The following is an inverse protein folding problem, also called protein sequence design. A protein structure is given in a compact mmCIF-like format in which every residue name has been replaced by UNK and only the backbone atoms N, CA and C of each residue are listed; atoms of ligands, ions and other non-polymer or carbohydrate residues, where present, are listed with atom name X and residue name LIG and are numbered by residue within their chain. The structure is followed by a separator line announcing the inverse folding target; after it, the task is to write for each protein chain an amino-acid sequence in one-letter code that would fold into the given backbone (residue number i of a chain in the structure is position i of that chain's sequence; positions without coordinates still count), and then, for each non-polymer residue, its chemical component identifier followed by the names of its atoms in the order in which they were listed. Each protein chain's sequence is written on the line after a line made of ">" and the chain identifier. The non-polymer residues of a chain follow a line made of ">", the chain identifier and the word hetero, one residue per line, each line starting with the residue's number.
data_IF_218478451391
#
_entry.id   IF_218478451391
#
_cell.length_a   1.000
_cell.length_b   1.000
_cell.length_c   1.000
_cell.angle_alpha   90.00
_cell.angle_beta   90.00
_cell.angle_gamma   90.00
#
_symmetry.space_group_name_H-M   'P 1'
#
loop_
_entity.id
_entity.type
_entity.pdbx_description
1 polymer ?
#
# COMPACT_ATOMS: atom_id res chain seq x y z
N UNK A 1 1.20 -15.29 16.96
CA UNK A 1 1.33 -14.97 15.27
C UNK A 1 1.75 -16.06 14.77
N UNK A 2 1.43 -16.51 13.79
CA UNK A 2 1.84 -17.40 13.05
C UNK A 2 3.37 -18.04 12.07
N UNK A 3 4.19 -18.91 12.87
CA UNK A 3 5.48 -18.85 12.32
C UNK A 3 4.92 -19.19 10.27
N UNK A 4 5.48 -18.00 9.94
CA UNK A 4 5.54 -17.96 8.64
C UNK A 4 7.12 -18.16 7.49
N UNK A 5 7.96 -18.79 8.44
CA UNK A 5 9.38 -18.89 7.94
C UNK A 5 9.31 -20.04 6.59
N UNK A 6 8.51 -20.91 6.37
CA UNK A 6 7.95 -21.37 5.46
C UNK A 6 7.13 -21.23 4.36
N UNK A 7 6.60 -19.66 4.52
CA UNK A 7 6.39 -19.12 3.54
C UNK A 7 7.03 -18.55 2.70
N UNK A 8 7.89 -19.74 1.59
CA UNK A 8 8.97 -19.56 0.58
C UNK A 8 8.44 -20.10 -0.37
N UNK A 9 9.73 -19.88 -1.45
CA UNK A 9 8.96 -21.14 -2.74
C UNK A 9 10.30 -21.90 -2.60
N UNK A 10 9.70 -23.09 -3.11
CA UNK A 10 10.65 -24.42 -3.09
C UNK A 10 12.08 -24.07 -3.56
N UNK A 11 12.34 -23.14 -4.29
CA UNK A 11 13.65 -22.81 -5.37
C UNK A 11 14.48 -22.13 -4.10
N UNK A 12 13.79 -21.14 -3.36
CA UNK A 12 15.05 -20.47 -2.05
C UNK A 12 15.67 -21.37 -1.76
N UNK A 13 14.68 -22.75 -1.33
CA UNK A 13 15.72 -23.52 -0.12
C UNK A 13 16.75 -25.01 -1.04
N UNK A 14 16.35 -25.14 -1.47
CA UNK A 14 17.04 -25.74 -2.94
C UNK A 14 18.84 -24.46 -3.59
N UNK A 15 18.17 -23.32 -3.54
CA UNK A 15 19.63 -22.45 -3.57
C UNK A 15 20.40 -22.58 -2.54
N UNK A 16 19.25 -22.29 -1.36
CA UNK A 16 20.24 -22.10 -0.07
C UNK A 16 20.90 -23.27 0.25
N UNK A 17 20.65 -24.19 -0.09
CA UNK A 17 21.19 -25.77 -0.04
C UNK A 17 22.43 -25.89 -0.53
N UNK A 18 22.48 -25.29 -2.20
CA UNK A 18 23.32 -25.21 -3.27
C UNK A 18 24.14 -24.24 -2.50
N UNK A 19 24.04 -23.29 -1.89
CA UNK A 19 25.12 -21.90 -1.37
C UNK A 19 25.98 -22.83 -0.18
N UNK A 20 24.93 -23.62 0.56
CA UNK A 20 25.86 -24.13 1.93
C UNK A 20 26.99 -25.08 1.36
N UNK A 21 26.47 -26.02 0.28
CA UNK A 21 27.17 -27.50 -0.37
C UNK A 21 28.58 -26.44 -0.84
N UNK A 22 28.34 -25.14 -1.30
CA UNK A 22 29.55 -24.93 -1.76
C UNK A 22 30.36 -23.78 -1.15
N UNK A 23 29.36 -23.59 0.16
CA UNK A 23 30.63 -22.50 0.99
C UNK A 23 30.87 -21.20 0.75
N UNK A 24 29.79 -20.70 0.05
CA UNK A 24 29.42 -19.21 0.23
C UNK A 24 28.21 -19.28 0.63
N UNK A 25 27.27 -19.64 1.11
CA UNK A 25 26.31 -18.94 1.87
C UNK A 25 26.32 -18.11 3.12
N UNK A 26 27.29 -17.68 3.40
CA UNK A 26 28.06 -16.53 4.21
C UNK A 26 28.52 -15.42 3.44
N UNK A 27 28.68 -15.72 2.38
CA UNK A 27 28.97 -14.12 1.54
C UNK A 27 28.31 -13.16 2.03
N UNK A 28 28.52 -12.05 1.81
CA UNK A 28 28.14 -11.07 2.23
C UNK A 28 27.35 -10.43 0.55
N UNK A 29 26.30 -9.50 0.68
CA UNK A 29 25.44 -9.14 -0.56
C UNK A 29 24.67 -8.53 -0.39
N UNK A 30 24.18 -7.91 -1.54
CA UNK A 30 23.10 -6.48 -1.51
C UNK A 30 22.25 -6.93 -2.32
N UNK A 31 20.95 -6.98 -1.83
CA UNK A 31 19.89 -7.11 -2.51
C UNK A 31 18.81 -5.95 -2.15
N UNK A 32 18.26 -5.85 -3.48
CA UNK A 32 17.44 -4.36 -3.76
C UNK A 32 15.71 -4.67 -4.09
N UNK A 33 14.70 -4.54 -3.44
CA UNK A 33 13.35 -4.59 -3.74
C UNK A 33 13.05 -3.43 -4.15
N UNK A 34 12.20 -3.08 -5.64
CA UNK A 34 12.06 -2.42 -6.27
C UNK A 34 10.57 -2.69 -6.95
N UNK A 35 9.64 -1.63 -7.89
CA UNK A 35 8.76 -2.48 -8.62
C UNK A 35 8.98 -1.69 -9.91
N UNK A 36 8.58 -1.82 -10.85
CA UNK A 36 8.85 -1.43 -12.49
C UNK A 36 7.65 -0.51 -13.10
N UNK A 37 6.56 -0.11 -12.50
CA UNK A 37 5.55 0.42 -12.91
C UNK A 37 4.73 0.78 -11.74
N UNK A 38 4.28 2.15 -11.65
CA UNK A 38 3.39 2.21 -11.04
C UNK A 38 1.94 1.54 -10.60
N UNK A 39 1.14 1.04 -9.80
CA UNK A 39 0.12 0.81 -8.97
C UNK A 39 -0.89 1.18 -9.90
N UNK A 40 -1.75 0.95 -10.25
CA UNK A 40 -2.97 1.53 -11.00
C UNK A 40 -3.06 2.13 -12.09
N UNK A 41 -1.51 1.83 -12.95
CA UNK A 41 -1.36 2.86 -13.90
C UNK A 41 -1.26 4.48 -13.68
N UNK A 42 -1.24 4.40 -12.03
CA UNK A 42 -1.04 5.93 -11.64
C UNK A 42 0.31 6.55 -11.60
N UNK A 43 0.13 7.90 -11.13
CA UNK A 43 2.01 8.40 -11.48
C UNK A 43 2.24 8.09 -10.35
N UNK A 44 2.50 7.75 -8.91
CA UNK A 44 2.78 7.33 -7.70
C UNK A 44 2.14 5.83 -7.38
N UNK A 45 3.36 5.53 -6.12
CA UNK A 45 2.86 4.59 -5.50
C UNK A 45 3.25 4.08 -3.56
N UNK A 46 2.25 4.06 -3.42
CA UNK A 46 2.42 4.53 -1.14
C UNK A 46 3.21 3.33 -1.37
N UNK A 47 3.97 2.94 -0.43
CA UNK A 47 5.11 1.87 0.34
C UNK A 47 4.23 1.81 1.69
N UNK A 48 3.74 0.55 1.62
CA UNK A 48 2.68 -0.17 2.70
C UNK A 48 3.91 -1.83 2.79
N UNK A 49 3.44 -1.98 4.54
CA UNK A 49 3.74 -3.32 5.00
C UNK A 49 5.01 -3.58 5.15
N UNK A 50 5.83 -2.91 5.62
CA UNK A 50 7.13 -3.02 6.25
C UNK A 50 6.52 -3.24 7.85
N UNK A 51 5.98 -3.04 8.57
CA UNK A 51 5.83 -3.10 10.15
C UNK A 51 5.40 -4.88 9.98
N UNK A 52 4.55 -5.25 8.64
CA UNK A 52 4.59 -6.27 8.78
C UNK A 52 6.01 -7.33 8.38
N UNK A 53 6.59 -6.82 7.78
CA UNK A 53 8.31 -7.72 7.25
C UNK A 53 8.46 -7.19 8.53
N UNK A 54 8.75 -6.36 9.14
CA UNK A 54 9.58 -6.14 10.36
C UNK A 54 9.30 -7.42 11.55
N UNK A 55 7.87 -7.40 11.87
CA UNK A 55 7.18 -8.87 12.41
C UNK A 55 7.38 -10.24 11.82
N UNK A 56 7.70 -10.22 10.32
CA UNK A 56 8.42 -11.64 9.91
C UNK A 56 9.58 -11.59 10.27
N UNK A 57 10.73 -10.88 9.89
CA UNK A 57 12.26 -10.95 10.39
C UNK A 57 12.21 -10.98 11.57
N UNK A 58 11.02 -10.73 12.85
CA UNK A 58 11.70 -11.01 14.56
C UNK A 58 11.05 -12.21 15.02
N UNK A 59 10.23 -12.66 13.63
CA UNK A 59 10.23 -14.11 14.09
C UNK A 59 10.36 -15.27 13.50
N UNK A 60 11.06 -14.82 12.01
CA UNK A 60 11.61 -16.27 11.44
C UNK A 60 12.23 -17.45 12.12
N UNK A 61 12.28 -17.97 12.22
CA UNK A 61 12.93 -19.21 12.50
C UNK A 61 12.62 -20.80 11.90
N UNK A 62 13.17 -21.66 11.96
CA UNK A 62 12.88 -23.05 11.76
C UNK A 62 12.61 -23.73 12.89
N UNK A 63 11.48 -24.20 12.89
CA UNK A 63 10.75 -25.21 14.12
C UNK A 63 11.53 -26.62 13.81
N UNK A 64 11.28 -27.41 14.88
CA UNK A 64 11.28 -29.02 14.92
C UNK A 64 10.47 -29.47 13.66
N UNK A 65 9.36 -28.91 13.53
CA UNK A 65 7.97 -29.73 12.61
C UNK A 65 8.49 -28.95 11.53
N UNK A 66 8.85 -27.72 11.09
CA UNK A 66 9.81 -27.08 9.98
C UNK A 66 10.96 -28.53 9.19
N UNK A 67 11.04 -28.89 10.27
CA UNK A 67 12.74 -29.03 9.65
C UNK A 67 12.32 -30.89 9.49
N UNK A 68 11.52 -31.38 10.09
CA UNK A 68 10.63 -32.59 9.97
C UNK A 68 10.14 -33.09 8.85
N UNK A 69 9.81 -31.80 8.25
CA UNK A 69 8.74 -31.47 6.60
C UNK A 69 9.52 -31.66 6.25
N UNK A 70 10.84 -30.70 5.69
CA UNK A 70 12.03 -30.74 5.17
C UNK A 70 12.96 -31.40 4.63
N UNK A 71 13.15 -32.02 6.25
CA UNK A 71 13.46 -33.59 5.59
C UNK A 71 12.89 -35.03 5.27
N UNK A 72 11.56 -34.78 4.85
CA UNK A 72 10.83 -35.69 4.28
C UNK A 72 10.16 -35.53 2.81
N UNK A 73 10.87 -34.41 2.49
CA UNK A 73 10.96 -33.75 1.37
C UNK A 73 12.24 -34.74 0.21
N UNK A 74 12.99 -35.43 0.97
CA UNK A 74 14.26 -35.96 0.39
C UNK A 74 15.41 -35.17 -0.53
N UNK A 75 15.33 -33.69 -0.24
CA UNK A 75 15.97 -33.42 -1.11
C UNK A 75 17.29 -32.66 -0.17
N UNK A 76 17.08 -32.76 0.63
CA UNK A 76 18.29 -31.53 1.72
C UNK A 76 19.24 -32.85 2.27
N UNK A 77 20.59 -32.41 2.65
CA UNK A 77 21.24 -32.63 3.07
C UNK A 77 20.93 -32.74 5.01
N UNK A 78 21.47 -33.48 5.84
CA UNK A 78 21.13 -33.64 7.29
C UNK A 78 21.82 -32.52 7.77
N UNK A 79 22.91 -32.66 7.37
CA UNK A 79 24.09 -31.38 7.84
C UNK A 79 23.17 -29.70 7.45
N UNK A 80 22.81 -29.56 6.07
CA UNK A 80 22.02 -28.25 5.82
C UNK A 80 20.88 -28.08 6.76
N UNK A 81 20.33 -29.23 7.20
CA UNK A 81 19.02 -29.08 8.07
C UNK A 81 19.41 -28.74 9.35
N UNK A 82 20.38 -29.18 10.12
CA UNK A 82 20.84 -29.27 11.00
C UNK A 82 21.39 -27.67 11.38
N UNK A 83 22.38 -26.99 9.91
CA UNK A 83 22.16 -25.45 9.77
C UNK A 83 21.16 -24.85 9.84
N UNK A 84 20.00 -24.93 9.18
CA UNK A 84 18.71 -24.27 9.47
C UNK A 84 18.27 -23.88 10.85
N UNK A 85 18.32 -25.45 11.57
CA UNK A 85 18.13 -24.86 12.88
C UNK A 85 18.28 -23.45 13.57
N UNK A 86 19.70 -23.44 13.46
CA UNK A 86 20.09 -22.05 14.24
C UNK A 86 19.88 -20.67 13.60
N UNK A 87 19.28 -20.70 12.43
CA UNK A 87 18.66 -19.91 11.72
C UNK A 87 18.45 -18.56 12.21
N UNK A 88 19.09 -17.35 12.03
CA UNK A 88 18.62 -15.73 12.86
C UNK A 88 19.23 -14.98 11.41
N UNK A 89 18.32 -14.18 11.56
CA UNK A 89 18.85 -13.01 11.05
C UNK A 89 19.66 -12.10 11.50
N UNK A 90 21.09 -11.58 10.47
CA UNK A 90 21.83 -10.81 11.24
C UNK A 90 22.13 -9.84 10.49
N UNK A 91 21.96 -9.43 9.33
CA UNK A 91 22.02 -8.75 8.84
C UNK A 91 21.70 -7.41 8.81
N UNK A 92 22.15 -6.48 7.83
CA UNK A 92 21.36 -4.87 7.42
C UNK A 92 20.42 -4.48 6.62
N UNK A 93 19.30 -3.89 7.39
CA UNK A 93 17.73 -4.03 6.01
C UNK A 93 18.19 -2.08 6.27
N UNK A 94 17.66 -1.89 5.14
CA UNK A 94 17.28 -0.21 4.85
C UNK A 94 16.26 -0.34 4.02
N UNK A 95 15.40 0.44 4.42
CA UNK A 95 13.68 1.18 3.83
C UNK A 95 13.15 2.08 3.74
N UNK A 96 12.89 2.31 3.12
CA UNK A 96 11.81 4.04 3.22
C UNK A 96 10.72 3.90 4.48
N UNK A 97 10.37 4.53 5.15
CA UNK A 97 9.72 4.62 5.98
C UNK A 97 8.04 4.55 5.58
N UNK A 98 7.44 3.54 6.23
CA UNK A 98 5.78 3.28 5.68
C UNK A 98 5.12 4.35 5.33
N UNK A 99 4.35 4.51 4.62
CA UNK A 99 3.97 5.63 3.93
C UNK A 99 4.32 6.61 2.70
N UNK A 100 5.68 6.28 2.63
CA UNK A 100 6.20 7.34 1.50
C UNK A 100 5.89 6.60 0.35
N UNK A 101 5.90 8.12 -0.78
CA UNK A 101 5.34 7.80 -2.03
C UNK A 101 6.98 7.24 -3.00
N UNK A 102 6.88 6.63 -3.60
CA UNK A 102 8.15 5.84 -4.34
C UNK A 102 7.48 5.86 -6.20
N UNK A 103 8.54 6.08 -6.45
CA UNK A 103 8.64 5.88 -8.63
C UNK A 103 9.34 4.02 -8.56
N UNK A 104 8.89 4.21 -9.96
CA UNK A 104 9.52 2.82 -10.47
C UNK A 104 11.03 2.96 -10.67
N UNK A 105 11.28 1.47 -10.61
CA UNK A 105 13.03 1.41 -10.34
C UNK A 105 13.42 1.70 -8.84
N UNK A 106 13.22 2.54 -8.36
CA UNK A 106 14.13 2.97 -6.88
C UNK A 106 13.74 1.79 -6.07
N UNK A 107 14.99 1.90 -5.40
CA UNK A 107 15.38 0.58 -4.47
C UNK A 107 14.22 1.50 -2.83
N UNK A 108 13.37 0.12 -2.99
CA UNK A 108 12.05 0.70 -1.28
C UNK A 108 12.45 -0.09 -0.28
N UNK A 109 13.27 -1.30 -0.34
CA UNK A 109 14.01 -2.02 0.29
C UNK A 109 15.58 -2.33 0.08
N UNK A 110 16.33 -2.07 0.74
CA UNK A 110 18.05 -2.89 0.52
C UNK A 110 18.07 -3.98 2.00
N UNK A 111 18.50 -5.00 1.55
CA UNK A 111 18.90 -5.87 2.21
C UNK A 111 20.61 -6.28 1.87
N UNK A 112 21.87 -6.22 2.99
CA UNK A 112 22.75 -6.34 3.40
C UNK A 112 23.23 -7.37 4.51
N UNK A 113 23.37 -8.96 3.56
CA UNK A 113 23.57 -9.91 4.75
C UNK A 113 24.07 -11.02 4.52
N UNK A 114 24.61 -11.92 4.86
CA UNK A 114 24.71 -13.22 4.33
C UNK A 114 23.82 -13.82 3.22
N UNK A 115 24.20 -14.45 2.34
CA UNK A 115 23.54 -14.68 0.57
C UNK A 115 22.38 -15.52 1.27
N UNK A 116 22.67 -16.82 2.26
CA UNK A 116 21.52 -17.57 2.61
C UNK A 116 20.47 -16.90 3.46
N UNK A 117 20.31 -15.69 3.87
CA UNK A 117 19.72 -14.90 4.89
C UNK A 117 19.13 -13.53 4.07
N UNK A 118 20.08 -13.24 3.28
CA UNK A 118 19.25 -12.38 2.05
C UNK A 118 18.44 -12.67 1.02
N UNK A 119 18.36 -14.17 0.81
CA UNK A 119 18.03 -14.95 -0.17
C UNK A 119 16.93 -15.45 0.34
N UNK A 120 16.15 -16.01 1.24
CA UNK A 120 15.77 -16.57 2.18
C UNK A 120 14.20 -15.83 2.23
N UNK A 121 14.69 -13.92 2.47
CA UNK A 121 13.72 -13.88 2.68
C UNK A 121 12.69 -12.88 1.71
N UNK A 122 13.26 -12.98 0.35
CA UNK A 122 12.43 -12.81 -0.73
C UNK A 122 10.93 -13.04 -0.47
N UNK A 123 10.84 -14.29 -0.76
CA UNK A 123 9.11 -14.98 -1.29
C UNK A 123 8.45 -14.11 -0.12
N UNK A 124 8.18 -14.05 1.12
CA UNK A 124 7.78 -13.78 1.94
C UNK A 124 7.72 -12.11 2.07
N UNK A 125 8.30 -11.11 1.75
CA UNK A 125 8.90 -10.10 1.80
C UNK A 125 7.79 -9.49 0.21
N UNK A 126 8.10 -9.94 -0.68
CA UNK A 126 7.15 -9.68 -1.96
C UNK A 126 5.68 -9.08 -1.29
N UNK A 127 5.18 -10.04 -1.20
CA UNK A 127 3.50 -10.75 -1.32
C UNK A 127 3.07 -9.28 0.28
N UNK A 128 3.75 -9.35 0.96
CA UNK A 128 3.79 -8.20 2.16
C UNK A 128 3.26 -6.88 1.45
N UNK A 129 4.81 -6.73 1.08
CA UNK A 129 4.95 -5.42 0.82
C UNK A 129 4.08 -4.69 -0.44
N UNK A 130 4.08 -5.82 -1.39
CA UNK A 130 3.60 -5.57 -2.89
C UNK A 130 1.85 -5.36 -2.56
N UNK A 131 1.06 -6.38 -1.63
CA UNK A 131 -0.31 -5.99 -1.50
C UNK A 131 -0.57 -5.23 -0.97
N UNK A 132 0.05 -4.93 0.54
CA UNK A 132 -0.51 -3.44 1.21
C UNK A 132 -0.36 -2.15 0.53
N UNK A 133 1.07 -2.61 -0.35
CA UNK A 133 1.44 -0.88 -1.21
C UNK A 133 0.31 -0.65 -2.37
N UNK A 134 -0.24 -1.98 -2.75
CA UNK A 134 -1.13 -2.00 -4.20
C UNK A 134 -2.43 -0.93 -3.33
N UNK A 135 -3.05 -1.58 -2.29
CA UNK A 135 -4.39 -1.32 -2.03
C UNK A 135 -4.40 0.30 -1.40
N UNK A 136 -3.05 0.67 -0.48
CA UNK A 136 -3.32 1.77 0.04
C UNK A 136 -3.08 2.60 -0.96
N UNK A 137 -2.55 2.31 -2.43
CA UNK A 137 -2.59 3.62 -3.49
C UNK A 137 -3.60 3.50 -3.81
N UNK A 138 -4.35 2.31 -3.95
CA UNK A 138 -5.51 2.08 -4.62
C UNK A 138 -6.56 3.10 -4.01
N UNK A 139 -6.50 2.92 -2.67
CA UNK A 139 -7.26 3.97 -1.34
C UNK A 139 -7.09 5.36 -1.73
N UNK A 140 -5.94 5.94 -1.56
CA UNK A 140 -5.51 7.22 -1.99
C UNK A 140 -5.92 7.66 -3.45
N UNK A 141 -6.23 6.69 -4.19
CA UNK A 141 -7.13 7.21 -5.40
C UNK A 141 -8.73 7.66 -5.77
N UNK A 142 -8.86 6.54 -4.78
CA UNK A 142 -10.58 6.70 -4.27
C UNK A 142 -10.82 7.90 -3.60
N UNK A 143 -9.94 7.85 -2.73
CA UNK A 143 -9.69 9.28 -1.67
C UNK A 143 -9.90 10.48 -2.49
N UNK A 144 -8.56 10.51 -3.46
CA UNK A 144 -8.54 11.22 -4.08
C UNK A 144 -10.14 12.12 -4.83
N UNK A 145 -10.66 11.11 -5.70
CA UNK A 145 -11.68 10.83 -6.66
C UNK A 145 -13.16 12.00 -5.23
N UNK A 146 -13.18 11.39 -4.34
CA UNK A 146 -13.94 11.80 -3.44
C UNK A 146 -13.98 13.02 -3.08
N UNK A 147 -12.81 13.96 -3.37
CA UNK A 147 -12.48 15.61 -2.86
C UNK A 147 -12.93 15.61 -1.60
N UNK A 148 -12.30 15.19 -0.44
CA UNK A 148 -12.52 15.17 0.99
C UNK A 148 -14.09 14.58 1.29
N UNK A 149 -14.81 14.23 0.67
CA UNK A 149 -15.78 13.36 1.39
C UNK A 149 -14.93 11.96 2.06
N UNK A 150 -15.65 11.42 3.19
CA UNK A 150 -15.37 10.33 3.57
C UNK A 150 -15.26 8.96 2.81
N UNK A 151 -14.41 8.06 2.88
CA UNK A 151 -14.03 7.07 2.01
C UNK A 151 -14.12 6.02 3.02
N UNK A 152 -15.36 4.64 3.35
CA UNK A 152 -15.31 3.88 4.20
C UNK A 152 -14.64 2.57 3.30
N UNK A 153 -14.26 1.82 3.81
CA UNK A 153 -13.59 0.45 3.53
C UNK A 153 -14.56 -0.53 3.66
N UNK A 154 -15.50 -0.74 2.80
CA UNK A 154 -16.47 -2.03 3.17
C UNK A 154 -16.33 -3.92 2.27
N UNK A 155 -14.56 -3.57 1.67
CA UNK A 155 -14.05 -4.84 1.53
C UNK A 155 -14.05 -6.23 1.68
N UNK A 156 -13.96 -6.53 3.13
CA UNK A 156 -13.97 -7.67 4.16
C UNK A 156 -14.17 -8.99 3.28
N UNK A 157 -15.51 -9.23 3.00
CA UNK A 157 -16.13 -10.28 2.20
C UNK A 157 -15.65 -10.33 0.82
N UNK A 158 -14.77 -9.62 0.43
CA UNK A 158 -14.53 -9.57 -1.05
C UNK A 158 -13.25 -9.85 -1.33
N UNK A 159 -12.66 -9.88 -0.28
CA UNK A 159 -11.30 -9.83 -0.08
C UNK A 159 -10.58 -11.40 -0.98
N UNK A 160 -9.49 -11.20 -0.88
CA UNK A 160 -8.76 -13.01 -1.18
C UNK A 160 -8.13 -13.55 -0.02
N UNK A 161 -9.14 -14.16 0.67
CA UNK A 161 -8.46 -14.36 2.22
C UNK A 161 -8.56 -13.51 3.05
N UNK A 162 -8.75 -14.18 4.56
CA UNK A 162 -8.56 -13.57 5.77
C UNK A 162 -7.45 -12.41 6.26
N UNK A 163 -6.05 -12.80 5.19
CA UNK A 163 -4.94 -11.74 5.86
C UNK A 163 -5.29 -10.73 4.60
N UNK A 164 -5.91 -10.84 3.74
CA UNK A 164 -6.07 -10.14 2.82
C UNK A 164 -6.83 -8.86 3.39
N UNK A 165 -7.88 -9.40 3.94
CA UNK A 165 -9.33 -8.44 4.17
C UNK A 165 -8.60 -7.91 5.48
N UNK A 166 -7.62 -8.29 6.15
CA UNK A 166 -6.65 -7.51 7.53
C UNK A 166 -5.95 -6.77 6.84
N UNK A 167 -4.96 -6.77 6.57
CA UNK A 167 -4.01 -5.72 6.15
C UNK A 167 -4.64 -5.31 4.83
N UNK A 168 -5.41 -5.37 4.42
CA UNK A 168 -6.23 -4.52 3.15
C UNK A 168 -6.79 -3.34 3.75
N UNK A 169 -7.17 -3.50 4.57
CA UNK A 169 -8.45 -2.60 5.71
C UNK A 169 -6.88 -2.24 6.78
N UNK A 170 -6.35 -2.25 6.75
CA UNK A 170 -4.75 -1.63 7.44
C UNK A 170 -4.48 -0.38 6.21
N UNK A 171 -3.94 -1.42 5.08
CA UNK A 171 -3.50 -0.47 4.19
C UNK A 171 -4.52 0.55 3.47
N UNK A 172 -5.86 0.29 3.41
CA UNK A 172 -6.64 1.54 3.15
C UNK A 172 -7.16 2.52 3.69
N UNK A 173 -6.52 2.35 5.18
CA UNK A 173 -6.75 3.15 6.06
C UNK A 173 -5.20 4.04 5.97
N UNK A 174 -4.65 3.13 5.74
CA UNK A 174 -3.19 4.16 5.59
C UNK A 174 -3.37 5.07 4.41
N UNK A 175 -3.84 4.69 3.02
CA UNK A 175 -4.09 5.21 1.73
C UNK A 175 -5.26 6.28 1.88
N UNK A 176 -6.09 6.57 2.76
CA UNK A 176 -7.00 8.07 3.24
C UNK A 176 -7.96 7.43 3.80
N UNK A 177 -8.66 6.07 3.52
CA UNK A 177 -10.08 5.79 4.17
C UNK A 177 -10.37 5.76 5.67
N UNK A 178 -11.02 6.77 5.71
CA UNK A 178 -11.68 7.23 7.48
C UNK A 178 -11.84 6.14 8.04
N UNK A 179 -12.39 4.89 7.75
CA UNK A 179 -12.67 3.91 9.02
C UNK A 179 -12.94 2.82 7.92
N UNK A 180 -12.95 1.47 8.42
CA UNK A 180 -13.10 0.29 7.78
C UNK A 180 -14.41 -1.00 8.36
N UNK A 181 -15.02 -1.56 7.90
CA UNK A 181 -16.08 -2.55 8.50
C UNK A 181 -15.37 -3.69 9.01
N UNK A 182 -14.26 -3.81 8.87
CA UNK A 182 -13.79 -5.12 9.82
C UNK A 182 -13.10 -5.17 11.05
N UNK A 183 -13.87 -5.53 12.02
CA UNK A 183 -13.58 -5.71 13.22
C UNK A 183 -12.56 -5.97 13.88
N UNK A 184 -11.95 -7.03 13.26
CA UNK A 184 -10.59 -7.61 13.87
C UNK A 184 -9.67 -6.61 13.33
N UNK A 185 -9.57 -6.27 12.13
CA UNK A 185 -8.82 -4.85 11.36
C UNK A 185 -8.35 -3.74 12.61
N UNK A 186 -9.62 -3.39 12.97
CA UNK A 186 -9.99 -2.13 14.35
C UNK A 186 -9.44 -2.43 15.33
N UNK A 187 -9.22 -3.72 15.78
CA UNK A 187 -8.49 -4.05 17.18
C UNK A 187 -7.26 -4.01 17.46
N UNK A 188 -7.02 -4.51 15.36
CA UNK A 188 -5.08 -5.25 15.76
C UNK A 188 -4.11 -3.91 15.81
N UNK A 189 -5.18 -3.05 14.79
CA UNK A 189 -4.35 -1.62 14.08
C UNK A 189 -4.77 -0.34 14.65
N UNK A 190 -5.45 -0.59 15.92
CA UNK A 190 -6.38 0.55 16.47
C UNK A 190 -6.98 1.75 15.12
N UNK A 191 -7.60 1.23 14.50
CA UNK A 191 -8.59 2.00 13.44
C UNK A 191 -9.65 2.38 13.26
N UNK A 192 -10.39 3.19 13.48
CA UNK A 192 -11.53 3.36 13.36
C UNK A 192 -12.60 2.44 12.53
N UNK A 193 -13.45 1.87 13.01
CA UNK A 193 -14.82 0.87 12.56
C UNK A 193 -15.92 1.39 12.64
N UNK A 194 -16.50 1.03 11.51
CA UNK A 194 -18.28 1.63 10.61
C UNK A 194 -18.63 1.05 10.50
N UNK A 195 -19.92 0.78 10.19
CA UNK A 195 -21.19 -0.14 9.56
C UNK A 195 -22.09 0.21 10.17
N UNK A 196 -23.24 -0.59 9.37
CA UNK A 196 -24.59 -0.29 9.31
C UNK A 196 -25.51 -1.28 9.55
N UNK A 197 -26.26 -1.66 8.78
CA UNK A 197 -27.23 -2.44 8.52
C UNK A 197 -27.69 -3.27 7.04
N UNK A 198 -27.49 -4.69 6.97
CA UNK A 198 -27.92 -5.17 5.76
C UNK A 198 -29.27 -5.32 5.25
N UNK A 199 -29.67 -5.26 4.69
CA UNK A 199 -31.03 -5.78 3.87
C UNK A 199 -31.63 -7.41 4.67
N UNK A 200 -31.06 -8.04 4.91
CA UNK A 200 -31.73 -8.96 5.91
C UNK A 200 -32.11 -8.94 7.52
N UNK A 201 -31.79 -7.38 7.69
CA UNK A 201 -32.41 -7.06 8.82
C UNK A 201 -33.48 -6.22 8.54
N UNK A 202 -34.05 -5.70 7.42
CA UNK A 202 -35.34 -5.39 6.78
C UNK A 202 -35.94 -6.33 6.67
N UNK A 203 -35.96 -7.36 5.90
CA UNK A 203 -36.34 -8.54 5.84
C UNK A 203 -36.71 -9.26 6.58
N UNK A 204 -35.87 -9.42 8.06
CA UNK A 204 -36.65 -10.29 9.01
C UNK A 204 -37.74 -9.35 9.49
N UNK A 205 -38.32 -8.17 9.38
CA UNK A 205 -39.45 -7.84 9.84
C UNK A 205 -40.57 -7.57 8.86
N UNK A 206 -41.63 -7.44 9.75
CA UNK A 206 -43.22 -7.91 9.00
C UNK A 206 -43.04 -6.71 7.77
N UNK A 207 -43.01 -5.14 8.58
CA UNK A 207 -42.68 -4.21 7.83
C UNK A 207 -41.41 -3.04 7.44
N UNK A 208 -40.74 -2.57 6.42
CA UNK A 208 -39.56 -1.73 6.71
C UNK A 208 -39.37 -0.63 7.81
N UNK A 209 -40.77 0.24 7.77
CA UNK A 209 -40.75 0.92 9.25
C UNK A 209 -40.28 -0.07 10.33
N UNK A 210 -40.81 -1.07 10.46
CA UNK A 210 -40.48 -1.42 12.00
C UNK A 210 -39.35 -1.60 12.17
N UNK A 211 -38.52 -2.48 11.20
CA UNK A 211 -37.00 -2.25 11.35
C UNK A 211 -36.44 -1.26 10.78
N UNK A 212 -36.54 0.02 10.61
CA UNK A 212 -35.88 1.04 10.59
C UNK A 212 -36.22 1.67 12.43
N UNK A 213 -37.65 1.76 12.78
CA UNK A 213 -37.95 2.05 14.44
C UNK A 213 -37.05 1.30 14.83
N UNK A 214 -37.04 0.18 15.15
CA UNK A 214 -35.99 -0.93 16.05
C UNK A 214 -35.08 -0.43 15.62
N UNK A 215 -33.87 -0.27 14.54
CA UNK A 215 -32.72 0.51 14.24
C UNK A 215 -32.36 1.54 15.12
N UNK A 216 -33.60 2.43 14.97
CA UNK A 216 -33.25 3.93 15.50
C UNK A 216 -33.45 4.15 17.18
N UNK A 217 -33.89 2.78 17.25
CA UNK A 217 -34.31 2.84 18.99
C UNK A 217 -32.92 2.50 20.00
N UNK A 218 -32.31 1.63 19.28
CA UNK A 218 -31.12 0.77 19.40
C UNK A 218 -29.97 1.64 18.89
N UNK A 219 -29.57 2.46 18.32
CA UNK A 219 -28.41 3.12 17.91
C UNK A 219 -28.83 4.80 17.97
N UNK A 220 -29.94 5.30 18.15
CA UNK A 220 -30.38 6.71 17.78
C UNK A 220 -29.23 7.76 17.26
N UNK A 221 -28.03 7.73 17.98
CA UNK A 221 -26.95 9.05 17.33
C UNK A 221 -26.20 7.84 16.34
N UNK A 222 -26.38 7.01 15.88
CA UNK A 222 -25.78 6.82 14.56
C UNK A 222 -26.56 6.02 13.74
N UNK A 223 -27.77 6.21 13.69
CA UNK A 223 -28.86 5.97 12.58
C UNK A 223 -28.46 6.03 11.84
N UNK A 224 -28.16 5.21 10.58
CA UNK A 224 -28.07 5.35 8.99
C UNK A 224 -28.50 3.64 8.64
N UNK A 225 -29.86 4.76 7.89
CA UNK A 225 -31.03 3.48 7.14
C UNK A 225 -30.35 3.11 5.57
N UNK A 226 -30.62 2.15 5.77
CA UNK A 226 -30.30 1.27 4.32
C UNK A 226 -31.79 1.35 3.25
N UNK A 227 -31.98 2.43 1.94
CA UNK A 227 -33.35 2.34 1.90
C UNK A 227 -33.57 2.04 0.80
N UNK A 228 -32.97 0.82 -0.16
CA UNK A 228 -33.03 1.00 -1.08
C UNK A 228 -33.33 -1.18 -1.23
N UNK A 229 -34.18 -1.17 0.32
CA UNK A 229 -34.39 -2.63 0.06
C UNK A 229 -35.87 -3.13 -0.54
N UNK A 230 -36.61 -2.48 -0.41
CA UNK A 230 -37.48 -2.49 -2.11
C UNK A 230 -37.54 -1.42 -2.55
N UNK A 231 -37.91 -0.09 -2.83
CA UNK A 231 -38.31 0.89 -3.59
C UNK A 231 -37.63 2.32 -2.76
N UNK A 232 -36.33 2.70 -2.94
CA UNK A 232 -36.17 4.10 -2.26
C UNK A 232 -37.42 5.16 -2.14
N UNK A 233 -38.02 5.49 -3.57
CA UNK A 233 -38.38 6.85 -3.36
C UNK A 233 -40.31 6.69 -2.76
N UNK A 234 -40.44 5.21 -3.24
CA UNK A 234 -42.22 5.04 -2.73
C UNK A 234 -41.94 4.42 -1.16
N UNK A 235 -40.92 3.67 -0.61
CA UNK A 235 -41.04 3.35 0.27
C UNK A 235 -40.38 3.45 1.67
N UNK A 236 -38.25 3.37 1.42
CA UNK A 236 -37.30 3.62 1.88
C UNK A 236 -36.97 4.68 2.47
N UNK A 237 -37.04 5.75 1.46
CA UNK A 237 -37.30 7.22 2.13
C UNK A 237 -38.21 7.96 2.28
N UNK A 238 -39.70 7.62 2.65
CA UNK A 238 -40.87 7.57 2.96
C UNK A 238 -40.21 7.77 4.39
N UNK A 239 -39.80 6.07 5.12
CA UNK A 239 -40.27 6.11 5.86
C UNK A 239 -39.17 6.18 6.60
N UNK A 240 -38.00 6.18 6.45
CA UNK A 240 -36.54 7.07 6.98
C UNK A 240 -36.72 7.98 7.13
N UNK A 241 -37.42 8.92 6.53
CA UNK A 241 -37.71 10.71 6.91
C UNK A 241 -38.82 10.22 8.33
N UNK A 242 -39.81 9.45 8.23
CA UNK A 242 -40.56 9.49 9.67
C UNK A 242 -40.26 9.00 10.77
N UNK A 243 -38.99 8.35 10.75
CA UNK A 243 -38.01 7.39 11.68
C UNK A 243 -37.02 8.97 12.24
N UNK A 244 -36.51 9.87 11.43
CA UNK A 244 -35.74 10.80 11.62
C UNK A 244 -36.24 11.79 12.50
N UNK A 245 -37.74 11.87 11.92
CA UNK A 245 -38.53 12.92 12.92
C UNK A 245 -39.39 12.57 14.09
N UNK A 246 -39.19 10.83 14.28
CA UNK A 246 -39.00 10.27 15.63
C UNK A 246 -38.05 10.90 16.59
N UNK A 247 -36.89 10.56 15.75
CA UNK A 247 -35.96 11.17 16.27
C UNK A 247 -35.18 12.44 17.39
N UNK A 248 -35.63 13.28 16.27
CA UNK A 248 -35.67 14.15 16.01
C UNK A 248 -36.46 15.09 17.62
N UNK A 249 -37.66 14.80 17.64
CA UNK A 249 -38.52 15.13 18.42
C UNK A 249 -38.23 14.32 20.34
N UNK A 250 -36.90 13.25 19.90
CA UNK A 250 -36.58 12.44 21.38
C UNK A 250 -35.13 13.15 21.46
N UNK A 251 -34.70 13.93 20.21
CA UNK A 251 -33.69 14.88 20.95
C UNK A 251 -32.19 14.31 20.13
N UNK A 252 -32.15 13.52 19.57
CA UNK A 252 -31.31 12.99 18.66
C UNK A 252 -31.34 13.61 17.30
N UNK A 253 -29.87 13.18 16.65
CA UNK A 253 -29.44 13.63 15.05
C UNK A 253 -29.15 12.58 14.65
N UNK A 254 -29.99 11.89 13.17
CA UNK A 254 -29.54 10.65 12.29
C UNK A 254 -28.43 11.11 11.85
N UNK A 255 -27.55 10.42 11.35
CA UNK A 255 -26.50 10.28 10.80
C UNK A 255 -26.90 10.45 9.58
N UNK A 256 -28.03 9.96 8.88
CA UNK A 256 -28.22 9.76 7.43
C UNK A 256 -28.73 8.46 6.65
N UNK A 257 -28.87 8.34 5.36
CA UNK A 257 -29.35 7.04 4.61
C UNK A 257 -28.00 6.80 3.93
N UNK A 258 -28.44 5.22 3.20
CA UNK A 258 -27.68 4.49 2.13
C UNK A 258 -28.16 4.20 1.22
N UNK A 259 -28.09 4.34 -0.14
CA UNK A 259 -27.63 3.95 -1.13
C UNK A 259 -27.00 2.77 -1.80
N UNK A 260 -27.07 1.25 -1.88
CA UNK A 260 -26.38 0.38 -2.49
C UNK A 260 -27.08 -0.32 -4.07
N UNK A 261 -27.87 0.51 -4.38
CA UNK A 261 -28.86 -0.07 -5.58
C UNK A 261 -28.85 1.14 -6.79
N UNK A 262 -29.55 0.55 -8.20
CA UNK A 262 -30.01 1.61 -8.77
C UNK A 262 -29.01 3.18 -9.37
N UNK A 263 -29.65 3.64 -10.02
CA UNK A 263 -28.88 5.33 -10.45
C UNK A 263 -28.76 5.94 -9.46
N UNK A 264 -27.24 5.80 -8.87
CA UNK A 264 -27.04 6.64 -7.66
C UNK A 264 -27.09 8.35 -7.56
N UNK A 265 -26.43 8.83 -9.22
CA UNK A 265 -26.92 10.37 -9.31
C UNK A 265 -28.07 10.97 -9.23
N UNK A 266 -29.16 10.09 -9.90
CA UNK A 266 -30.79 10.44 -9.69
C UNK A 266 -31.21 10.11 -8.39
N UNK A 267 -31.24 9.10 -7.61
CA UNK A 267 -31.82 8.97 -6.63
C UNK A 267 -31.19 9.72 -5.32
N UNK A 268 -29.94 9.87 -5.45
CA UNK A 268 -29.18 10.80 -4.48
C UNK A 268 -29.71 12.37 -4.44
N UNK A 269 -29.84 12.87 -5.77
CA UNK A 269 -30.75 14.20 -5.75
C UNK A 269 -31.99 13.99 -5.48
N UNK A 270 -32.99 13.18 -5.60
CA UNK A 270 -33.94 12.96 -5.01
C UNK A 270 -34.35 12.68 -3.93
N UNK A 271 -33.37 11.71 -2.97
CA UNK A 271 -33.49 11.66 -1.79
C UNK A 271 -33.23 13.46 -0.97
N UNK A 272 -32.03 13.77 -1.54
CA UNK A 272 -31.48 15.42 -1.16
C UNK A 272 -32.66 16.06 -1.16
N UNK A 273 -33.43 16.31 -2.16
CA UNK A 273 -34.59 17.16 -2.14
C UNK A 273 -35.47 17.36 -1.23
N UNK A 274 -35.87 15.99 -1.08
CA UNK A 274 -36.81 15.41 0.17
C UNK A 274 -36.31 15.77 1.45
N UNK A 275 -35.33 15.31 1.95
CA UNK A 275 -34.52 15.51 2.92
C UNK A 275 -34.42 17.16 3.61
N UNK A 276 -34.46 17.82 2.70
CA UNK A 276 -34.32 19.36 2.71
C UNK A 276 -35.94 20.00 2.59
N UNK A 277 -36.44 19.21 2.52
CA UNK A 277 -37.85 19.88 2.26
C UNK A 277 -38.43 19.39 3.80
N UNK A 278 -37.85 18.15 4.31
CA UNK A 278 -38.05 17.84 5.97
C UNK A 278 -37.46 18.22 6.90
N UNK A 279 -36.58 19.28 6.54
CA UNK A 279 -35.12 20.22 7.00
C UNK A 279 -34.25 19.42 7.88
N UNK A 280 -33.82 18.29 7.01
CA UNK A 280 -32.65 17.27 7.40
C UNK A 280 -31.62 17.50 5.68
N UNK A 281 -31.27 18.97 5.88
CA UNK A 281 -30.29 18.84 5.09
C UNK A 281 -28.60 18.75 5.41
N UNK A 282 -28.52 18.63 6.20
CA UNK A 282 -27.24 18.31 7.09
C UNK A 282 -26.95 16.74 7.11
N UNK A 283 -28.41 15.74 6.99
CA UNK A 283 -27.33 14.28 7.22
C UNK A 283 -26.84 13.95 5.76
N UNK A 284 -26.36 12.91 5.90
CA UNK A 284 -25.31 11.92 5.03
C UNK A 284 -25.99 11.17 4.01
N UNK A 285 -26.18 11.60 2.74
CA UNK A 285 -25.95 10.34 1.90
C UNK A 285 -24.78 9.70 1.38
N UNK A 286 -24.75 8.21 1.76
CA UNK A 286 -23.80 6.91 1.54
C UNK A 286 -24.45 6.36 0.29
N UNK A 287 -23.49 6.41 -0.58
CA UNK A 287 -23.04 5.17 -1.42
C UNK A 287 -22.37 4.31 -1.54
N UNK A 288 -23.02 3.11 -1.63
CA UNK A 288 -21.98 1.70 -1.70
C UNK A 288 -22.37 1.01 -3.21
N UNK A 289 -21.83 0.07 -3.64
CA UNK A 289 -22.31 -0.82 -4.63
C UNK A 289 -20.96 -0.29 -5.93
N UNK A 290 -19.98 -1.20 -6.23
CA UNK A 290 -19.23 -1.41 -7.42
C UNK A 290 -18.64 0.01 -7.62
N UNK A 291 -17.91 0.15 -6.47
CA UNK A 291 -17.80 1.96 -6.75
C UNK A 291 -15.75 1.94 -6.67
N UNK A 292 -15.63 2.69 -7.49
CA UNK A 292 -13.92 3.07 -7.74
C UNK A 292 -13.48 4.49 -7.70
N UNK A 293 -12.57 4.99 -8.16
CA UNK A 293 -12.38 6.04 -7.96
C UNK A 293 -12.84 7.09 -9.43
N UNK A 294 -13.14 6.11 -10.68
CA UNK A 294 -13.66 6.87 -11.84
C UNK A 294 -15.34 6.86 -11.71
N UNK A 295 -15.65 6.21 -11.29
CA UNK A 295 -17.59 6.13 -10.68
C UNK A 295 -17.33 7.30 -9.38
N UNK A 296 -16.38 7.30 -9.10
CA UNK A 296 -16.64 8.46 -7.85
C UNK A 296 -16.38 9.90 -8.81
N UNK A 297 -15.35 9.95 -9.01
CA UNK A 297 -15.25 10.86 -10.04
C UNK A 297 -16.53 11.48 -10.88
N UNK A 298 -16.41 10.38 -11.77
CA UNK A 298 -18.31 10.84 -12.62
C UNK A 298 -19.44 11.45 -11.84
N UNK A 299 -19.79 10.32 -10.49
CA UNK A 299 -20.66 10.92 -10.23
C UNK A 299 -20.52 12.00 -8.93
N UNK A 300 -19.55 12.61 -9.17
CA UNK A 300 -19.01 14.28 -8.52
C UNK A 300 -18.99 15.46 -9.05
N UNK A 301 -18.37 15.09 -10.63
CA UNK A 301 -18.75 16.04 -11.52
C UNK A 301 -20.14 16.18 -12.24
N UNK A 302 -20.78 14.99 -12.53
CA UNK A 302 -22.22 15.44 -12.25
C UNK A 302 -23.55 15.83 -11.28
N UNK A 303 -22.88 16.09 -10.34
CA UNK A 303 -23.44 16.54 -9.34
C UNK A 303 -24.38 16.04 -8.67
N UNK A 304 -24.58 14.61 -8.27
CA UNK A 304 -24.59 13.70 -7.37
C UNK A 304 -24.19 14.32 -5.89
N UNK A 305 -25.74 14.09 -5.27
CA UNK A 305 -25.83 14.62 -3.64
C UNK A 305 -25.61 13.72 -2.71
N UNK A 306 -24.47 12.53 -3.23
CA UNK A 306 -23.46 12.16 -2.64
C UNK A 306 -22.40 12.49 -1.30
N UNK A 307 -22.09 12.67 0.03
CA UNK A 307 -21.08 12.87 0.38
C UNK A 307 -20.29 11.87 1.74
N UNK A 308 -20.98 10.81 1.26
CA UNK A 308 -19.86 9.46 1.59
C UNK A 308 -19.92 8.35 1.35
N UNK A 309 -19.12 7.45 1.04
CA UNK A 309 -18.49 6.43 -0.29
C UNK A 309 -18.11 5.40 1.02
N UNK A 310 -18.71 4.31 0.51
CA UNK A 310 -18.73 2.61 1.02
C UNK A 310 -18.04 1.98 -0.31
N UNK A 311 -16.91 1.66 -0.24
CA UNK A 311 -16.19 1.23 -1.25
C UNK A 311 -15.46 -0.04 -1.06
N UNK A 312 -15.95 -1.17 -1.46
CA UNK A 312 -15.87 -2.38 -1.20
C UNK A 312 -14.69 -4.03 -2.67
N UNK A 313 -15.31 -4.20 -3.34
CA UNK A 313 -14.80 -4.83 -3.94
C UNK A 313 -13.78 -4.53 -4.87
N UNK A 314 -13.80 -3.41 -5.24
CA UNK A 314 -12.40 -2.64 -6.33
C UNK A 314 -11.60 -2.15 -5.71
N UNK A 315 -11.92 -1.74 -4.04
CA UNK A 315 -10.28 -1.16 -3.96
C UNK A 315 -9.76 -2.49 -3.19
N UNK A 316 -10.80 -3.46 -2.45
CA UNK A 316 -9.52 -4.47 -1.61
C UNK A 316 -9.20 -5.93 -2.27
N UNK A 317 -9.55 -5.51 -3.47
CA UNK A 317 -9.05 -6.30 -4.62
C UNK A 317 -7.99 -5.34 -5.61
N UNK A 318 -8.29 -4.67 -5.88
CA UNK A 318 -7.93 -3.38 -6.84
C UNK A 318 -7.45 -4.24 -8.17
N UNK A 319 -9.29 -4.26 -8.54
CA UNK A 319 -9.24 -5.08 -9.51
C UNK A 319 -9.04 -4.76 -11.09
N UNK A 320 -8.38 -3.63 -11.08
CA UNK A 320 -7.95 -2.98 -12.71
C UNK A 320 -6.31 -3.38 -13.03
N UNK A 321 -5.85 -3.26 -11.40
CA UNK A 321 -4.19 -3.67 -11.55
C UNK A 321 -3.82 -4.57 -9.98
N UNK A 322 -4.54 -6.31 -10.50
CA UNK A 322 -4.44 -7.22 -9.26
C UNK A 322 -3.13 -7.35 -8.41
N UNK A 323 -1.72 -7.03 -8.83
CA UNK A 323 -0.22 -6.60 -8.34
C UNK A 323 0.39 -5.43 -8.36
N UNK A 324 0.75 -5.44 -7.89
CA UNK A 324 2.31 -4.64 -7.80
C UNK A 324 3.25 -4.98 -8.21
N UNK A 325 3.68 -5.32 -9.83
CA UNK A 325 5.16 -6.21 -9.86
C UNK A 325 6.00 -5.59 -8.91
N UNK A 326 6.53 -5.75 -8.02
CA UNK A 326 7.94 -5.53 -7.24
C UNK A 326 8.60 -6.69 -6.99
N UNK A 327 9.83 -6.59 -7.35
CA UNK A 327 11.21 -7.33 -7.44
C UNK A 327 11.85 -7.94 -6.61
N UNK A 328 12.53 -8.68 -6.33
CA UNK A 328 13.92 -8.76 -5.28
C UNK A 328 15.21 -9.50 -6.34
N UNK A 329 16.37 -8.29 -6.11
CA UNK A 329 17.21 -8.32 -7.31
C UNK A 329 18.93 -8.26 -6.33
N UNK A 330 19.66 -9.23 -6.56
CA UNK A 330 21.04 -9.46 -6.27
C UNK A 330 21.75 -7.77 -6.65
N UNK A 331 22.18 -7.27 -6.39
CA UNK A 331 22.83 -5.93 -6.68
C UNK A 331 24.31 -5.52 -6.61
N UNK A 332 24.83 -5.91 -5.72
CA UNK A 332 26.20 -6.18 -5.21
C UNK A 332 26.55 -7.63 -4.25
N UNK A 333 27.86 -8.06 -4.10
CA UNK A 333 28.49 -9.23 -3.72
C UNK A 333 30.40 -8.94 -3.09
N UNK A 334 29.57 -8.48 -1.49
CA UNK A 334 30.91 -7.80 -1.01
C UNK A 334 32.30 -9.10 -1.31
N UNK A 335 33.43 -8.58 -1.62
CA UNK A 335 34.17 -9.26 -2.01
C UNK A 335 35.85 -8.42 -2.13
N UNK A 336 37.10 -9.06 -1.93
CA UNK A 336 38.13 -8.48 -1.22
C UNK A 336 38.33 -6.99 -0.88
N UNK A 337 37.10 -7.03 0.69
CA UNK A 337 37.06 -5.36 0.75
C UNK A 337 36.31 -4.53 0.37
N UNK A 338 35.60 -4.76 -0.94
CA UNK A 338 34.95 -4.07 -1.86
C UNK A 338 33.41 -4.30 -2.37
N UNK A 339 32.56 -3.76 -2.50
CA UNK A 339 30.82 -4.54 -3.48
C UNK A 339 31.26 -4.31 -4.61
N UNK A 340 31.32 -5.64 -5.02
CA UNK A 340 31.72 -6.39 -6.19
C UNK A 340 30.34 -5.77 -6.95
N UNK A 341 29.69 -4.76 -8.06
CA UNK A 341 28.18 -4.69 -8.73
C UNK A 341 27.87 -5.87 -9.53
N UNK A 342 26.29 -6.11 -9.15
CA UNK A 342 25.96 -6.99 -9.69
C UNK A 342 25.00 -6.72 -10.65
N UNK A 343 24.52 -7.35 -11.95
CA UNK A 343 23.34 -6.81 -12.93
C UNK A 343 22.87 -7.76 -13.54
N UNK A 344 21.56 -7.86 -13.34
CA UNK A 344 20.50 -8.54 -14.51
C UNK A 344 20.08 -8.14 -15.81
N UNK A 345 21.00 -8.32 -16.47
CA UNK A 345 20.47 -8.40 -17.99
C UNK A 345 19.91 -9.10 -18.71
N UNK A 346 18.64 -8.19 -19.65
CA UNK A 346 17.44 -9.12 -20.16
C UNK A 346 17.32 -8.53 -21.70
N UNK A 347 16.77 -8.99 -22.50
CA UNK A 347 15.86 -8.71 -23.67
C UNK A 347 15.48 -7.44 -23.53
N UNK A 348 14.48 -7.43 -22.58
CA UNK A 348 13.38 -6.20 -22.39
C UNK A 348 14.43 -5.50 -21.32
N UNK A 349 14.82 -4.16 -22.12
CA UNK A 349 14.98 -3.04 -21.56
C UNK A 349 14.83 -2.58 -19.84
N UNK A 350 13.58 -2.97 -19.97
CA UNK A 350 12.81 -2.34 -18.65
C UNK A 350 13.39 -3.10 -17.65
N UNK A 351 13.77 -5.03 -17.61
CA UNK A 351 14.02 -5.32 -16.75
C UNK A 351 15.59 -5.59 -16.38
N UNK A 352 16.16 -4.91 -17.16
CA UNK A 352 17.52 -4.38 -16.68
C UNK A 352 17.28 -3.30 -15.34
N UNK A 353 18.45 -4.70 -14.58
CA UNK A 353 18.32 -3.97 -13.05
C UNK A 353 19.36 -2.65 -12.67
N UNK A 354 19.65 -2.19 -11.57
CA UNK A 354 20.52 -0.84 -11.81
C UNK A 354 21.66 -1.80 -10.52
N UNK A 355 22.81 -2.03 -11.14
CA UNK A 355 23.77 -2.60 -10.27
C UNK A 355 24.69 -1.95 -9.13
N UNK A 356 25.32 -2.50 -7.73
CA UNK A 356 25.93 -1.64 -7.01
C UNK A 356 24.95 -1.56 -5.61
N UNK A 357 25.64 -1.38 -4.25
CA UNK A 357 25.18 -0.80 -2.98
C UNK A 357 24.63 0.54 -2.86
N UNK A 358 23.52 1.18 -3.10
CA UNK A 358 22.63 2.56 -3.57
C UNK A 358 22.30 2.80 -2.48
N UNK A 359 22.26 4.76 -2.89
CA UNK A 359 21.32 5.39 -1.85
C UNK A 359 20.30 6.33 -2.65
N UNK A 360 18.72 6.39 -2.31
CA UNK A 360 17.90 7.03 -2.75
C UNK A 360 17.45 8.63 -2.22
N UNK A 361 17.56 9.69 -3.01
CA UNK A 361 17.73 11.01 -2.41
C UNK A 361 16.59 11.84 -3.08
N UNK A 362 15.64 12.36 -2.76
CA UNK A 362 14.97 13.57 -3.08
C UNK A 362 14.65 14.57 -2.97
N UNK A 363 14.85 15.50 -3.95
CA UNK A 363 15.24 16.58 -3.82
C UNK A 363 13.82 17.46 -3.71
N UNK A 364 13.87 18.31 -3.19
CA UNK A 364 13.04 19.28 -3.05
C UNK A 364 12.97 20.92 -3.50
N UNK A 365 11.97 21.85 -3.50
CA UNK A 365 12.49 23.08 -4.09
C UNK A 365 11.95 24.19 -2.98
N UNK A 366 12.67 25.36 -3.26
CA UNK A 366 12.17 26.25 -1.87
C UNK A 366 10.65 26.36 -1.50
N UNK A 367 9.94 26.07 -2.01
CA UNK A 367 8.65 25.36 -1.59
C UNK A 367 8.04 24.07 -0.91
N UNK A 368 9.01 23.00 -0.60
CA UNK A 368 8.92 21.86 0.01
C UNK A 368 8.09 21.09 -1.39
N UNK A 369 8.34 21.36 -2.67
CA UNK A 369 8.06 20.51 -3.31
C UNK A 369 8.83 19.36 -4.05
N UNK A 370 8.51 18.34 -3.92
CA UNK A 370 9.36 17.12 -4.54
C UNK A 370 9.15 17.08 -6.10
N UNK A 371 10.63 17.32 -6.99
CA UNK A 371 10.85 17.47 -7.80
C UNK A 371 11.55 16.61 -8.59
N UNK A 372 12.52 15.69 -7.94
CA UNK A 372 12.94 14.75 -8.71
C UNK A 372 13.75 13.47 -7.59
N UNK A 373 13.91 12.12 -8.31
CA UNK A 373 14.72 11.61 -6.82
C UNK A 373 15.96 10.67 -7.96
N UNK A 374 17.11 10.75 -7.10
CA UNK A 374 17.98 10.42 -7.66
C UNK A 374 18.39 9.24 -6.73
N UNK A 375 18.85 8.34 -7.64
CA UNK A 375 19.64 7.00 -7.40
C UNK A 375 21.48 6.91 -7.50
N UNK A 376 21.83 6.62 -5.97
CA UNK A 376 23.24 7.12 -6.40
C UNK A 376 23.90 6.12 -5.68
N UNK A 377 25.22 5.46 -5.82
CA UNK A 377 26.23 4.53 -5.43
C UNK A 377 26.46 4.72 -3.84
N UNK A 378 26.23 4.22 -2.80
CA UNK A 378 26.65 3.92 -1.23
C UNK A 378 27.48 5.37 -1.02
N UNK A 379 29.08 5.27 -1.75
CA UNK A 379 29.90 6.28 -1.80
C UNK A 379 30.13 7.78 -2.23
N UNK A 380 29.37 7.36 -3.15
CA UNK A 380 28.64 8.88 -3.35
C UNK A 380 28.21 10.02 -2.36
N UNK A 381 28.06 11.33 -2.42
CA UNK A 381 27.49 12.17 -1.61
C UNK A 381 27.07 13.48 -2.50
N UNK A 382 26.21 14.27 -1.63
CA UNK A 382 25.65 15.84 -2.57
C UNK A 382 25.98 16.94 -1.82
N UNK A 383 26.62 17.35 -2.40
CA UNK A 383 27.12 18.85 -1.66
C UNK A 383 26.11 19.55 -1.73
N UNK A 384 25.04 20.16 -1.02
CA UNK A 384 24.03 21.16 -0.86
C UNK A 384 24.16 22.48 -0.90
N UNK A 385 25.45 23.22 -1.13
CA UNK A 385 26.10 24.44 -0.88
C UNK A 385 26.17 24.19 -2.40
N UNK A 386 26.15 23.94 -3.45
CA UNK A 386 26.62 23.52 -4.73
C UNK A 386 25.33 23.72 -6.05
N UNK A 387 25.34 24.40 -7.20
CA UNK A 387 24.20 23.69 -7.72
C UNK A 387 24.52 22.31 -7.73
N UNK A 388 23.17 21.40 -8.35
CA UNK A 388 22.76 20.31 -8.43
C UNK A 388 22.29 20.06 -10.38
N UNK A 389 22.72 19.57 -10.94
CA UNK A 389 22.41 19.16 -12.65
C UNK A 389 22.30 17.48 -12.67
N UNK A 390 20.99 16.93 -12.91
CA UNK A 390 20.86 15.51 -13.38
C UNK A 390 20.49 15.60 -14.37
N UNK A 391 20.11 14.38 -15.27
CA UNK A 391 19.87 13.89 -16.53
C UNK A 391 19.27 12.70 -16.78
N UNK A 392 18.13 12.38 -17.26
CA UNK A 392 17.69 11.52 -17.65
C UNK A 392 18.34 9.97 -18.09
N UNK A 393 17.94 8.73 -17.23
CA UNK A 393 19.20 7.63 -17.48
C UNK A 393 19.22 7.07 -19.08
N UNK A 394 18.14 7.79 -19.94
CA UNK A 394 17.94 7.01 -21.44
C UNK A 394 17.90 8.52 -22.06
N UNK A 395 17.64 9.29 -22.04
CA UNK A 395 17.48 10.44 -22.48
C UNK A 395 18.42 11.78 -21.63
N UNK A 396 19.60 11.25 -22.14
CA UNK A 396 21.17 11.57 -21.44
C UNK A 396 20.98 13.38 -21.75
N UNK A 397 20.58 13.43 -22.88
CA UNK A 397 20.17 15.22 -23.34
C UNK A 397 19.24 15.99 -22.23
N UNK A 398 18.42 15.38 -21.95
CA UNK A 398 17.34 15.94 -20.87
C UNK A 398 17.80 15.99 -19.54
N UNK A 399 18.21 16.77 -19.29
CA UNK A 399 18.64 17.92 -17.97
C UNK A 399 17.93 18.70 -17.54
N UNK A 400 17.87 18.36 -15.64
CA UNK A 400 17.97 19.35 -14.51
C UNK A 400 18.59 19.97 -13.72
N UNK A 401 18.59 21.09 -13.80
CA UNK A 401 19.41 21.90 -12.81
C UNK A 401 18.87 22.46 -11.57
N UNK A 402 19.41 22.55 -10.36
CA UNK A 402 18.77 22.91 -9.38
C UNK A 402 19.71 23.54 -8.69
N UNK A 403 19.41 25.28 -8.45
CA UNK A 403 20.64 25.87 -7.94
C UNK A 403 20.27 26.21 -6.49
N UNK A 404 19.07 26.34 -6.15
CA UNK A 404 18.78 25.89 -4.45
C UNK A 404 17.38 24.73 -4.33
N UNK A 405 17.76 24.14 -3.30
CA UNK A 405 17.10 22.64 -3.06
C UNK A 405 17.70 22.35 -1.40
N UNK A 406 16.73 21.30 -1.23
CA UNK A 406 16.72 20.60 -0.18
C UNK A 406 16.93 19.20 -0.32
N UNK A 407 17.72 17.92 0.10
CA UNK A 407 17.55 16.36 0.29
C UNK A 407 17.25 15.47 0.87
N UNK A 408 16.44 14.60 0.78
CA UNK A 408 15.84 13.80 1.60
C UNK A 408 16.36 12.28 1.42
N UNK A 409 17.24 11.87 1.97
CA UNK A 409 17.50 10.52 1.93
C UNK A 409 16.48 9.64 2.59
N UNK A 410 15.85 8.58 1.96
CA UNK A 410 14.78 8.04 2.02
C UNK A 410 15.17 6.82 2.34
N UNK A 411 15.85 6.08 2.09
CA UNK A 411 16.25 4.33 3.13
C UNK A 411 17.24 5.13 4.45
N UNK A 412 16.28 4.04 5.37
CA UNK A 412 16.44 4.27 6.46
C UNK A 412 16.87 2.77 7.31
N UNK A 413 17.61 2.49 8.13
CA UNK A 413 18.16 1.48 8.82
C UNK A 413 16.76 0.76 9.20
N UNK A 414 16.36 -0.22 9.30
CA UNK A 414 15.36 -1.07 9.76
C UNK A 414 15.70 -2.03 10.71
N UNK A 415 16.99 -2.45 10.20
CA UNK A 415 17.82 -3.63 11.12
C UNK A 415 19.25 -3.47 10.70
N UNK A 416 20.21 -3.17 11.61
CA UNK A 416 21.31 -3.07 11.67
C UNK A 416 22.26 -4.39 12.67
N UNK A 417 22.95 -5.02 11.99
CA UNK A 417 23.73 -6.15 12.47
C UNK A 417 22.56 -7.42 13.59
N UNK A 418 21.03 -7.70 12.46
CA UNK A 418 20.31 -7.94 12.87
C UNK A 418 19.06 -7.19 14.22
N UNK A 419 19.87 -6.25 14.34
CA UNK A 419 18.90 -5.51 15.44
C UNK A 419 18.12 -4.50 15.06
N UNK A 420 16.75 -4.96 15.32
CA UNK A 420 15.54 -4.42 14.85
C UNK A 420 15.75 -2.88 15.11
N UNK A 421 16.07 -1.53 14.44
CA UNK A 421 15.89 -0.70 14.34
C UNK A 421 14.36 0.14 14.41
N UNK A 422 13.02 -0.75 13.85
CA UNK A 422 12.34 0.39 13.77
C UNK A 422 11.50 0.65 14.83
N UNK A 423 10.76 1.84 14.78
CA UNK A 423 9.93 2.29 15.65
C UNK A 423 8.23 2.33 15.37
N UNK A 424 7.75 1.35 16.09
CA UNK A 424 6.10 0.86 15.87
C UNK A 424 5.74 2.88 15.51
N UNK A 425 4.97 3.02 14.68
CA UNK A 425 4.03 3.61 14.71
C UNK A 425 2.38 3.69 14.14
N UNK A 426 1.67 4.46 15.07
CA UNK A 426 0.11 3.92 14.75
C UNK A 426 0.16 4.18 13.10
N UNK A 427 -1.23 3.64 12.85
CA UNK A 427 -1.87 3.56 11.56
C UNK A 427 -2.27 5.27 11.01
N UNK A 428 -2.74 5.95 12.21
CA UNK A 428 -3.45 7.62 12.11
C UNK A 428 -1.87 8.52 11.73
N UNK A 429 -0.75 7.91 12.28
CA UNK A 429 0.59 8.43 11.76
C UNK A 429 1.12 8.32 10.91
N UNK A 430 1.21 7.08 10.20
CA UNK A 430 1.58 6.61 9.21
C UNK A 430 0.53 7.30 7.84
N UNK A 431 -1.12 7.22 8.46
CA UNK A 431 -1.58 7.84 6.96
C UNK A 431 -1.37 9.44 7.19
N UNK A 432 -1.24 10.28 8.16
CA UNK A 432 -0.28 11.67 8.21
C UNK A 432 0.76 11.84 7.54
N UNK A 433 1.30 10.81 7.69
CA UNK A 433 2.77 10.99 6.31
C UNK A 433 2.48 10.47 5.54
N UNK A 434 1.70 9.74 4.86
CA UNK A 434 1.10 9.56 3.65
C UNK A 434 0.40 11.30 2.96
N UNK A 435 -0.39 11.74 3.96
CA UNK A 435 -0.80 12.76 3.33
C UNK A 435 0.21 14.32 3.39
N UNK A 436 1.38 14.25 3.89
CA UNK A 436 2.54 14.96 3.72
C UNK A 436 3.20 14.81 2.50
N UNK A 437 3.28 13.67 2.20
CA UNK A 437 4.10 13.14 0.92
C UNK A 437 2.98 13.67 0.05
N UNK A 438 1.66 12.92 -0.19
CA UNK A 438 0.81 13.82 -1.46
C UNK A 438 1.03 15.18 -1.50
N UNK A 439 0.97 15.94 -0.56
CA UNK A 439 1.19 17.35 -0.40
C UNK A 439 2.31 17.76 -1.14
N UNK A 440 3.46 17.33 -0.77
CA UNK A 440 4.55 17.80 -1.32
C UNK A 440 4.87 17.20 -3.08
N UNK A 441 4.25 16.49 -3.61
CA UNK A 441 4.03 16.34 -5.00
C UNK A 441 3.01 17.48 -5.30
N UNK A 442 3.18 17.53 -7.25
CA UNK A 442 2.91 18.49 -7.68
C UNK A 442 1.28 17.88 -8.43
N UNK A 443 0.10 18.31 -8.42
CA UNK A 443 -0.61 17.79 -9.16
C UNK A 443 -0.94 16.92 -10.33
N UNK A 444 -0.46 16.86 -11.43
CA UNK A 444 -0.12 16.53 -12.52
C UNK A 444 0.37 14.79 -11.86
N UNK A 445 1.35 14.71 -10.75
CA UNK A 445 1.76 13.27 -10.77
C UNK A 445 0.37 12.81 -9.59
N UNK A 446 -0.77 13.44 -9.76
CA UNK A 446 -1.63 12.56 -8.84
C UNK A 446 -3.10 12.41 -9.36
N UNK A 447 -3.15 12.90 -10.78
CA UNK A 447 -4.35 12.68 -11.68
C UNK A 447 -5.14 11.27 -11.94
N UNK A 448 -5.89 11.23 -11.59
CA UNK A 448 -6.17 9.74 -12.17
C UNK A 448 -6.08 9.03 -13.59
N UNK A 449 -6.08 10.04 -14.48
CA UNK A 449 -6.12 9.80 -15.66
C UNK A 449 -5.01 10.59 -16.41
N UNK A 450 -3.88 9.44 -17.15
CA UNK A 450 -2.62 10.12 -17.90
C UNK A 450 -2.12 11.28 -16.57
N UNK A 451 -1.11 10.65 -15.70
CA UNK A 451 -0.32 11.63 -14.62
C UNK A 451 0.87 11.96 -15.71
N UNK A 452 0.78 12.56 -15.02
CA UNK A 452 3.01 13.05 -15.13
C UNK A 452 4.29 12.04 -15.02
N UNK A 453 4.78 11.64 -15.40
CA UNK A 453 5.75 10.61 -14.92
C UNK A 453 6.56 11.66 -14.08
N UNK A 454 6.83 11.02 -12.88
CA UNK A 454 7.86 11.65 -12.05
C UNK A 454 9.44 11.37 -12.46
N UNK A 455 10.40 12.36 -11.86
CA UNK A 455 11.80 12.02 -12.30
C UNK A 455 12.58 11.19 -11.56
N UNK A 456 12.88 10.46 -11.97
CA UNK A 456 13.87 9.65 -11.21
C UNK A 456 15.27 9.07 -12.14
N UNK A 457 16.33 9.65 -11.76
CA UNK A 457 17.67 9.43 -12.27
C UNK A 457 18.68 8.70 -11.82
N UNK A 458 19.60 8.63 -12.43
CA UNK A 458 20.66 7.69 -11.80
C UNK A 458 21.98 8.95 -11.67
N UNK A 459 22.97 8.93 -10.73
CA UNK A 459 24.06 9.72 -10.64
C UNK A 459 24.89 9.48 -11.30
N UNK A 460 26.09 10.15 -12.13
CA UNK A 460 27.01 9.94 -13.20
C UNK A 460 27.63 8.71 -12.81
N UNK A 461 27.89 8.13 -11.53
CA UNK A 461 28.73 7.39 -11.54
C UNK A 461 28.17 6.40 -11.48
N UNK A 462 26.44 5.64 -11.35
CA UNK A 462 26.04 5.10 -11.03
C UNK A 462 25.63 4.30 -12.94
N UNK A 463 25.45 5.73 -13.62
CA UNK A 463 25.17 5.37 -14.60
C UNK A 463 25.89 5.19 -15.73
N UNK A 464 27.62 5.47 -15.62
CA UNK A 464 28.79 4.92 -16.08
C UNK A 464 28.77 3.19 -16.01
N UNK A 465 28.30 2.93 -14.64
CA UNK A 465 28.87 1.56 -13.83
C UNK A 465 28.00 0.73 -14.49
N UNK A 466 26.12 1.05 -14.89
CA UNK A 466 25.62 0.13 -15.31
C UNK A 466 25.56 0.32 -16.73
N UNK A 467 25.96 1.44 -17.39
CA UNK A 467 26.45 1.35 -19.15
C UNK A 467 27.50 0.01 -19.33
N UNK A 468 28.57 0.63 -18.66
CA UNK A 468 29.45 -0.19 -18.75
C UNK A 468 29.29 -2.15 -18.51
N UNK A 469 28.59 -2.22 -17.54
CA UNK A 469 28.18 -3.20 -17.17
C UNK A 469 27.60 -4.03 -18.46
N UNK A 470 26.57 -3.83 -19.06
CA UNK A 470 25.63 -3.67 -20.39
C UNK A 470 26.76 -3.87 -20.92
N UNK A 471 27.74 -3.27 -21.74
CA UNK A 471 28.38 -3.67 -22.50
C UNK A 471 29.49 -4.43 -22.57
N UNK A 472 30.03 -4.47 -21.29
CA UNK A 472 30.96 -6.19 -21.15
C UNK A 472 30.38 -7.24 -21.29
N UNK A 473 28.91 -7.38 -21.19
CA UNK A 473 28.04 -8.28 -21.36
C UNK A 473 27.39 -8.89 -22.59
N UNK A 474 27.64 -8.23 -23.41
CA UNK A 474 27.07 -8.01 -24.76
C UNK A 474 27.85 -9.02 -25.56
#
# INVERSE_FOLDING_TARGET
>A
MRNLTLLTDLYQLTMLNGYFEKNIHEDIVVFDMFFRKNACNGGYTIVCGIEQFVEYINNIHFSEDDLDYLKSLNLFSNKFLEFLRDFKFTGDIYAVEEGTIMFPNEPILTVKAPLYQAQLIETALLPIVNFQSLIATKASRVCFAAQGDPVLEFGLRRAQGPDAGTYGARAAVIGGCSATANVLAGKMFDIPVVGTQAHSWIQKFDTEIEAFKAYADIYPDKCLLLVDTYNVLNSGLPNAIEVFKDLREKGHTPLGIRLDSGDLKYLSNQCKDALDKEGFSNISITASNDLDEYTIASLKADGAAINSWGVGTKLITSSESPSLGGVYKLAASFKDGEFEPKIKLSEDPEKISNPGYKKVFRIYNEENKAEADLIMLHTESIDESKPLTIFHPIYTWQTKSFEKYTIKELLKPLFIDGECKYKHKNVMDIRKHVNNELNSLWEEYRRLSNPQTYKVDLSRDLWYLKNKMIDSNK
#
